data_IF_564272480314
#
_entry.id   IF_564272480314
#
_cell.length_a   1.000
_cell.length_b   1.000
_cell.length_c   1.000
_cell.angle_alpha   90.00
_cell.angle_beta   90.00
_cell.angle_gamma   90.00
#
_symmetry.space_group_name_H-M   'P 1'
#
loop_
_entity.id
_entity.type
_entity.pdbx_description
1 polymer ?
#
# COMPACT_ATOMS: atom_id res chain seq x y z
N UNK A 1 -4.74 28.64 21.64
CA UNK A 1 -5.71 27.65 21.80
C UNK A 1 -5.30 26.23 21.72
N UNK A 2 -5.42 25.56 22.74
CA UNK A 2 -4.79 23.74 22.02
C UNK A 2 -5.50 23.73 21.00
N UNK A 3 -4.59 23.01 19.99
CA UNK A 3 -5.03 22.50 18.62
C UNK A 3 -5.87 21.16 19.21
N UNK A 4 -7.26 21.44 18.69
CA UNK A 4 -8.04 19.85 18.51
C UNK A 4 -7.41 18.67 18.55
N UNK A 5 -7.44 17.31 18.84
CA UNK A 5 -6.98 16.38 19.12
C UNK A 5 -6.72 15.54 17.73
N UNK A 6 -5.95 15.22 17.14
CA UNK A 6 -6.08 14.52 15.58
C UNK A 6 -6.93 13.80 15.23
N UNK A 7 -7.93 13.36 14.18
CA UNK A 7 -8.56 12.24 14.05
C UNK A 7 -7.86 11.04 12.95
N UNK A 8 -8.14 9.89 13.17
CA UNK A 8 -7.48 9.19 12.57
C UNK A 8 -8.15 8.24 11.34
N UNK A 9 -8.17 8.21 10.53
CA UNK A 9 -9.25 7.08 9.57
C UNK A 9 -8.38 5.39 10.00
N UNK A 10 -9.47 4.49 10.06
CA UNK A 10 -8.68 3.53 9.35
C UNK A 10 -9.39 2.56 8.49
N UNK A 11 -9.15 2.04 7.41
CA UNK A 11 -9.79 1.36 6.17
C UNK A 11 -8.72 -0.23 6.34
N UNK A 12 -9.55 -0.86 6.29
CA UNK A 12 -9.37 -2.45 6.51
C UNK A 12 -10.43 -2.80 5.07
N UNK A 13 -10.16 -3.66 4.18
CA UNK A 13 -10.56 -3.97 2.53
C UNK A 13 -11.14 -5.68 3.25
N UNK A 14 -12.00 -6.06 3.64
CA UNK A 14 -12.55 -6.69 4.07
C UNK A 14 -12.17 -7.92 2.64
N UNK A 15 -12.11 -7.80 1.34
CA UNK A 15 -11.90 -8.59 0.58
C UNK A 15 -10.18 -8.86 -0.04
N UNK A 16 -9.69 -7.88 0.79
CA UNK A 16 -7.62 -8.26 0.72
C UNK A 16 -7.09 -9.17 1.01
N UNK A 17 -6.72 -10.23 0.67
CA UNK A 17 -6.11 -11.34 0.98
C UNK A 17 -6.85 -12.57 0.54
N UNK A 18 -7.76 -12.55 -0.13
CA UNK A 18 -8.71 -13.60 -0.89
C UNK A 18 -8.46 -13.39 -2.09
N UNK A 19 -7.49 -12.84 -2.60
CA UNK A 19 -7.82 -13.44 -4.54
C UNK A 19 -7.59 -14.44 -4.79
N UNK A 20 -8.03 -15.31 -5.62
CA UNK A 20 -7.71 -16.43 -6.29
C UNK A 20 -6.10 -16.68 -6.81
N UNK A 21 -5.38 -15.89 -6.96
CA UNK A 21 -3.83 -15.65 -7.01
C UNK A 21 -3.05 -16.38 -6.02
N UNK A 22 -3.79 -15.63 -4.86
CA UNK A 22 -3.02 -16.57 -3.46
C UNK A 22 -3.66 -18.21 -3.28
N UNK A 23 -4.70 -18.04 -3.79
CA UNK A 23 -5.31 -19.66 -3.29
C UNK A 23 -4.35 -20.59 -4.59
N UNK A 24 -3.75 -19.83 -5.39
CA UNK A 24 -3.18 -20.77 -6.19
C UNK A 24 -1.79 -20.59 -6.17
N UNK A 25 -1.33 -19.67 -5.19
CA UNK A 25 0.44 -19.79 -5.13
C UNK A 25 0.54 -19.70 -3.84
N UNK A 26 -0.27 -20.62 -2.85
CA UNK A 26 0.08 -20.99 -1.45
C UNK A 26 0.35 -19.85 -0.64
N UNK A 27 -0.36 -19.13 -0.71
CA UNK A 27 0.44 -17.47 0.07
C UNK A 27 -0.80 -17.15 1.22
N UNK A 28 -0.03 -17.24 2.47
CA UNK A 28 -0.42 -16.84 3.34
C UNK A 28 -2.02 -15.94 3.48
N UNK A 29 -3.11 -16.47 3.86
CA UNK A 29 -4.04 -16.15 3.98
C UNK A 29 -4.21 -14.67 5.45
N UNK A 30 -5.05 -13.83 5.09
CA UNK A 30 -4.99 -12.89 6.47
C UNK A 30 -6.71 -12.79 6.70
N UNK A 31 -7.14 -13.14 7.57
CA UNK A 31 -8.38 -13.41 7.86
C UNK A 31 -8.91 -11.64 8.17
N UNK A 32 -10.42 -12.10 8.30
CA UNK A 32 -11.25 -10.71 8.97
C UNK A 32 -11.36 -10.93 10.38
N UNK A 33 -11.26 -11.54 11.37
CA UNK A 33 -10.76 -11.66 12.36
C UNK A 33 -9.36 -11.43 12.70
N UNK A 34 -7.93 -11.85 11.79
CA UNK A 34 -6.48 -11.24 11.68
C UNK A 34 -6.28 -9.13 11.37
N UNK A 35 -7.22 -9.09 10.65
CA UNK A 35 -7.44 -7.67 10.22
C UNK A 35 -8.26 -6.81 11.78
N UNK A 36 -9.37 -7.69 12.29
CA UNK A 36 -9.67 -6.47 13.95
C UNK A 36 -8.51 -6.84 14.46
N UNK A 37 -7.89 -7.84 14.89
CA UNK A 37 -6.80 -8.23 15.61
C UNK A 37 -5.97 -6.71 15.42
N UNK A 38 -5.70 -6.74 14.32
CA UNK A 38 -4.53 -5.35 13.62
C UNK A 38 -5.26 -4.18 14.35
N UNK A 39 -6.25 -3.96 13.99
CA UNK A 39 -6.73 -2.62 14.19
C UNK A 39 -6.80 -2.30 15.68
N UNK A 40 -7.15 -3.42 16.55
CA UNK A 40 -7.02 -3.36 17.72
C UNK A 40 -6.12 -2.93 18.61
N UNK A 41 -4.56 -3.82 17.64
CA UNK A 41 -3.27 -3.17 18.39
C UNK A 41 -3.22 -1.93 17.98
N UNK A 42 -3.42 -1.20 16.78
CA UNK A 42 -3.63 0.17 15.99
C UNK A 42 -4.31 0.78 16.99
N UNK A 43 -5.36 0.44 17.80
CA UNK A 43 -6.09 1.44 18.83
C UNK A 43 -5.78 1.81 20.29
N UNK A 44 -4.92 0.42 20.38
CA UNK A 44 -4.07 0.41 21.76
C UNK A 44 -3.23 1.63 21.33
N UNK A 45 -1.80 1.31 20.61
CA UNK A 45 -0.99 2.40 20.05
C UNK A 45 -1.50 4.00 20.00
N UNK A 46 -2.31 4.26 19.06
CA UNK A 46 -3.48 5.63 19.03
C UNK A 46 -3.48 5.79 20.48
N UNK A 47 -4.28 5.29 21.08
CA UNK A 47 -5.00 5.36 22.63
C UNK A 47 -3.22 6.07 23.60
N UNK A 48 -2.37 5.06 23.31
CA UNK A 48 -0.95 5.68 24.00
C UNK A 48 -0.08 7.36 23.70
N UNK A 49 -0.63 7.20 22.15
CA UNK A 49 -0.03 8.52 21.55
C UNK A 49 -0.98 9.53 21.87
N UNK A 50 -1.79 9.76 22.56
CA UNK A 50 -2.85 10.64 22.56
C UNK A 50 -4.22 11.23 21.54
N UNK A 51 -4.22 10.13 20.61
CA UNK A 51 -5.35 9.80 19.91
C UNK A 51 -6.22 10.01 20.05
N UNK A 52 -7.72 11.30 20.03
CA UNK A 52 -9.07 11.35 20.81
C UNK A 52 -9.83 10.70 20.08
N UNK A 53 -9.75 9.96 18.51
CA UNK A 53 -10.91 9.76 17.77
C UNK A 53 -10.48 8.73 16.55
N UNK A 54 -10.92 7.69 16.01
CA UNK A 54 -11.04 6.93 15.26
C UNK A 54 -12.23 6.81 14.18
N UNK A 55 -12.37 7.10 13.11
CA UNK A 55 -12.98 6.80 11.89
C UNK A 55 -12.27 5.33 11.30
N UNK A 56 -14.08 4.74 11.27
CA UNK A 56 -13.81 2.96 10.58
C UNK A 56 -15.27 2.83 9.93
N UNK A 57 -14.95 2.48 8.91
CA UNK A 57 -16.14 2.29 7.82
C UNK A 57 -16.83 1.10 8.20
N UNK A 58 -18.14 0.76 8.22
CA UNK A 58 -18.94 -0.25 7.96
C UNK A 58 -18.24 -1.22 7.31
N UNK A 59 -18.37 -2.84 6.93
CA UNK A 59 -18.24 -3.82 6.35
C UNK A 59 -19.18 -5.23 6.45
N UNK A 60 -19.14 -5.68 5.34
CA UNK A 60 -19.82 -6.74 5.33
C UNK A 60 -19.28 -8.25 5.63
N UNK A 61 -17.88 -7.94 6.61
CA UNK A 61 -17.37 -9.58 6.84
C UNK A 61 -17.71 -9.20 8.47
N UNK A 62 -17.74 -8.34 9.50
CA UNK A 62 -17.65 -8.20 10.55
C UNK A 62 -16.50 -7.68 11.29
N UNK A 63 -15.52 -6.86 10.59
CA UNK A 63 -14.79 -6.47 11.66
C UNK A 63 -14.66 -5.23 12.18
N UNK A 64 -15.41 -3.95 11.27
CA UNK A 64 -16.26 -3.21 12.10
C UNK A 64 -16.50 -3.66 13.44
N UNK A 65 -17.56 -4.26 13.37
CA UNK A 65 -18.64 -5.08 14.40
C UNK A 65 -17.51 -5.72 15.18
N UNK A 66 -16.54 -6.77 14.94
CA UNK A 66 -15.87 -6.83 16.10
C UNK A 66 -14.60 -6.37 16.87
N UNK A 67 -14.55 -5.05 16.31
CA UNK A 67 -13.43 -4.21 17.16
C UNK A 67 -14.20 -3.00 17.99
N UNK A 68 -15.55 -2.80 17.53
CA UNK A 68 -16.85 -2.09 18.30
C UNK A 68 -17.13 -2.92 19.54
N UNK A 69 -17.39 -4.31 19.14
CA UNK A 69 -17.30 -5.00 20.47
C UNK A 69 -16.24 -4.94 21.32
N UNK A 70 -14.89 -4.96 20.97
CA UNK A 70 -13.92 -5.13 21.51
C UNK A 70 -13.72 -3.53 22.49
N UNK A 71 -13.85 -2.69 22.11
CA UNK A 71 -13.51 -1.34 22.52
C UNK A 71 -14.74 -0.43 23.75
N UNK A 72 -15.31 -2.04 23.72
CA UNK A 72 -16.26 -1.58 25.19
C UNK A 72 -15.83 -2.70 26.12
N UNK A 73 -14.98 -3.35 25.67
CA UNK A 73 -13.78 -4.20 26.91
C UNK A 73 -13.20 -3.70 27.72
N UNK A 74 -12.73 -4.35 28.49
CA UNK A 74 -11.90 -3.70 30.12
C UNK A 74 -10.02 -3.42 29.31
N UNK A 75 -10.47 -3.72 28.41
CA UNK A 75 -8.51 -4.02 28.01
C UNK A 75 -8.73 -2.48 27.16
N UNK A 76 -9.70 -2.29 26.32
CA UNK A 76 -9.62 -0.77 25.53
C UNK A 76 -10.04 0.13 26.47
N UNK A 77 -10.70 0.25 27.71
CA UNK A 77 -11.00 1.38 29.06
C UNK A 77 -9.21 1.20 29.49
N UNK A 78 -8.54 0.14 30.44
CA UNK A 78 -7.32 0.46 30.64
C UNK A 78 -6.15 0.74 29.55
N UNK A 79 -6.31 0.83 28.49
CA UNK A 79 -5.44 1.00 27.31
C UNK A 79 -5.88 2.24 26.38
N UNK A 80 -6.69 3.15 27.38
CA UNK A 80 -7.57 4.24 27.20
C UNK A 80 -7.40 4.41 25.16
N UNK A 81 -8.46 3.94 24.40
CA UNK A 81 -8.39 3.46 23.30
C UNK A 81 -9.45 4.69 22.74
N UNK A 82 -8.72 5.21 21.20
CA UNK A 82 -9.80 6.32 21.13
C UNK A 82 -11.40 5.81 20.61
N UNK A 83 -11.79 7.06 20.95
CA UNK A 83 -13.40 6.67 20.48
C UNK A 83 -14.00 6.52 19.05
N UNK A 84 -14.20 5.25 18.81
CA UNK A 84 -14.74 4.84 17.91
C UNK A 84 -15.51 5.17 17.05
N UNK A 85 -15.93 6.20 15.85
CA UNK A 85 -16.73 6.60 14.96
C UNK A 85 -16.86 5.91 14.00
N UNK A 86 -18.13 5.04 13.62
CA UNK A 86 -18.30 4.16 12.56
C UNK A 86 -18.93 5.11 11.55
N UNK A 87 -18.67 4.99 9.94
CA UNK A 87 -19.00 5.71 8.81
C UNK A 87 -19.64 4.68 8.07
N UNK A 88 -20.79 5.13 8.28
CA UNK A 88 -22.31 3.71 7.68
C UNK A 88 -22.10 4.48 6.30
N UNK A 89 -21.79 3.51 5.72
CA UNK A 89 -21.40 3.52 4.14
C UNK A 89 -22.42 2.59 3.44
N UNK A 90 -22.81 2.98 2.13
CA UNK A 90 -23.86 2.36 1.43
C UNK A 90 -22.65 1.18 0.42
N UNK A 91 -22.65 0.11 0.83
CA UNK A 91 -21.78 -0.77 0.70
C UNK A 91 -22.65 -1.72 -0.79
N UNK A 92 -21.11 -1.36 -1.49
CA UNK A 92 -21.17 -2.60 -2.94
C UNK A 92 -20.40 -3.47 -3.17
N UNK A 93 -19.38 -3.77 -2.54
CA UNK A 93 -18.80 -5.13 -1.97
C UNK A 93 -17.38 -4.88 -3.62
N UNK A 94 -17.46 -3.58 -3.58
CA UNK A 94 -16.69 -3.17 -5.20
C UNK A 94 -15.18 -2.50 -4.73
N UNK A 95 -14.43 -1.78 -5.25
CA UNK A 95 -13.10 -1.27 -4.90
C UNK A 95 -13.94 0.51 -4.72
N UNK A 96 -14.98 0.40 -5.25
CA UNK A 96 -16.05 2.25 -5.02
C UNK A 96 -16.15 2.19 -3.18
N UNK A 97 -16.27 1.38 -2.51
CA UNK A 97 -16.47 1.10 -1.53
C UNK A 97 -15.39 1.73 -0.68
N UNK A 98 -14.22 1.08 -0.48
CA UNK A 98 -12.95 2.11 -0.57
C UNK A 98 -12.04 3.29 -0.96
N UNK A 99 -12.92 3.38 -2.12
CA UNK A 99 -12.77 4.88 -2.36
C UNK A 99 -14.20 5.86 -1.92
N UNK A 100 -14.95 5.25 -1.58
CA UNK A 100 -16.05 6.48 -0.99
C UNK A 100 -15.64 6.69 0.42
N UNK A 101 -14.79 5.40 1.19
CA UNK A 101 -14.54 5.43 2.71
C UNK A 101 -13.75 6.82 2.43
N UNK A 102 -12.78 6.42 2.21
CA UNK A 102 -11.12 7.45 1.98
C UNK A 102 -11.47 8.39 1.91
N UNK A 103 -12.74 8.89 1.05
CA UNK A 103 -13.28 11.08 0.30
C UNK A 103 -14.04 10.97 1.38
N UNK A 104 -14.93 10.51 2.66
CA UNK A 104 -15.70 10.72 3.79
C UNK A 104 -14.75 11.09 4.81
N UNK A 105 -13.55 10.59 4.87
CA UNK A 105 -12.27 10.14 5.52
C UNK A 105 -11.38 11.87 5.20
N UNK A 106 -11.30 12.20 3.97
CA UNK A 106 -10.75 13.14 3.75
C UNK A 106 -11.91 14.27 4.17
N UNK A 107 -12.71 14.57 3.90
CA UNK A 107 -13.96 15.56 4.17
C UNK A 107 -14.04 15.54 5.47
N UNK A 108 -13.32 14.97 6.08
CA UNK A 108 -13.92 15.12 7.98
C UNK A 108 -12.54 15.28 8.72
N UNK A 109 -11.78 15.64 7.44
CA UNK A 109 -10.23 16.30 7.72
C UNK A 109 -8.82 15.30 8.71
N UNK A 110 -9.27 14.19 8.63
CA UNK A 110 -8.75 13.34 9.12
C UNK A 110 -7.31 13.43 8.86
N UNK A 111 -6.44 13.67 9.93
CA UNK A 111 -4.66 13.56 9.83
C UNK A 111 -3.90 12.76 9.24
N UNK A 112 -4.61 11.32 8.95
CA UNK A 112 -3.82 10.14 8.80
C UNK A 112 -4.73 9.45 7.95
N UNK A 113 -4.58 8.00 7.42
CA UNK A 113 -5.44 7.11 6.92
C UNK A 113 -4.45 5.89 7.20
N UNK A 114 -5.01 4.91 8.55
CA UNK A 114 -4.29 3.36 8.37
C UNK A 114 -5.01 2.60 7.45
N UNK A 115 -4.13 2.31 6.73
CA UNK A 115 -4.86 1.19 5.36
C UNK A 115 -4.01 -0.53 5.73
N UNK A 116 -5.05 -1.45 5.61
CA UNK A 116 -4.64 -2.89 6.04
C UNK A 116 -5.01 -3.22 5.04
N UNK A 117 -4.42 -3.48 3.86
CA UNK A 117 -4.58 -4.48 2.60
C UNK A 117 -3.79 -4.48 1.65
N UNK A 118 -3.98 -5.06 0.48
CA UNK A 118 -2.63 -5.49 -0.56
C UNK A 118 -2.80 -3.95 -1.14
N UNK A 119 -1.67 -4.15 -2.46
CA UNK A 119 -1.52 -3.02 -3.19
C UNK A 119 -2.92 -2.68 -3.66
N UNK A 120 -3.52 -3.19 -4.15
CA UNK A 120 -4.60 -2.61 -5.10
C UNK A 120 -5.79 -2.18 -3.90
N UNK A 121 -5.66 -2.24 -2.32
CA UNK A 121 -6.06 -1.55 -1.61
C UNK A 121 -5.44 -0.02 -1.30
N UNK A 122 -4.39 0.14 -1.45
CA UNK A 122 -3.40 0.99 -1.16
C UNK A 122 -3.22 2.14 -2.33
N UNK A 123 -3.89 1.25 -3.70
CA UNK A 123 -4.23 1.90 -4.77
C UNK A 123 -5.08 3.03 -4.94
N UNK A 124 -6.37 2.49 -4.15
CA UNK A 124 -7.89 2.80 -4.36
C UNK A 124 -7.85 4.11 -3.09
N UNK A 125 -6.93 3.90 -1.95
CA UNK A 125 -7.06 4.80 -1.16
C UNK A 125 -5.96 6.44 -1.32
N UNK A 126 -5.46 5.90 -1.79
CA UNK A 126 -4.05 6.88 -2.49
C UNK A 126 -4.87 7.48 -3.63
N UNK A 127 -5.86 6.95 -4.53
CA UNK A 127 -6.41 8.14 -5.26
C UNK A 127 -7.34 8.74 -4.61
N UNK A 128 -7.95 8.59 -3.92
CA UNK A 128 -8.80 9.41 -3.32
C UNK A 128 -8.13 10.37 -2.12
N UNK A 129 -7.05 10.05 -1.63
CA UNK A 129 -6.41 10.78 -0.24
C UNK A 129 -5.88 11.49 -0.42
N UNK A 130 -5.61 12.19 -1.56
CA UNK A 130 -4.08 13.62 -1.98
C UNK A 130 -3.45 13.53 -1.43
N UNK A 131 -3.04 14.65 -0.15
CA UNK A 131 -1.85 14.62 0.60
C UNK A 131 -1.93 14.25 2.20
N UNK A 132 -3.24 13.59 2.48
CA UNK A 132 -3.00 12.81 3.51
C UNK A 132 -2.77 11.50 3.94
N UNK A 133 -1.38 11.81 4.64
CA UNK A 133 -0.89 10.68 4.67
C UNK A 133 -1.58 9.13 5.24
N UNK A 134 -0.73 8.23 4.69
CA UNK A 134 -1.07 6.83 4.68
C UNK A 134 0.28 5.98 6.20
N UNK A 135 -0.53 5.42 6.39
CA UNK A 135 0.27 4.41 7.44
C UNK A 135 -0.09 3.04 6.82
N UNK A 136 0.93 2.50 5.67
CA UNK A 136 0.37 1.24 4.91
C UNK A 136 0.72 0.07 5.61
N UNK A 137 -0.07 -0.70 5.96
CA UNK A 137 0.14 -2.15 6.70
C UNK A 137 -0.38 -3.34 5.80
N UNK A 138 0.54 -4.65 5.11
CA UNK A 138 0.12 -5.32 4.39
C UNK A 138 -0.50 -6.30 5.22
N UNK A 139 -1.79 -6.91 4.52
CA UNK A 139 -2.87 -7.96 5.10
C UNK A 139 -2.45 -9.25 4.31
N UNK A 140 -0.96 -9.13 3.99
CA UNK A 140 -0.35 -10.61 2.72
C UNK A 140 1.11 -10.70 2.31
N UNK A 141 1.53 -11.82 1.88
CA UNK A 141 3.05 -11.72 2.17
C UNK A 141 3.20 -11.45 0.98
N UNK A 142 2.75 -10.99 -0.44
CA UNK A 142 2.66 -10.88 -1.74
C UNK A 142 2.65 -9.31 -1.60
N UNK A 143 2.76 -8.55 -1.44
CA UNK A 143 2.37 -7.11 -1.67
C UNK A 143 3.88 -6.64 -1.63
N UNK A 144 3.90 -5.59 -2.93
CA UNK A 144 5.43 -4.57 -3.10
C UNK A 144 5.20 -2.95 -2.61
N UNK A 145 4.24 -2.88 -2.31
CA UNK A 145 4.06 -1.66 -1.57
C UNK A 145 3.85 -1.64 -0.36
N UNK A 146 2.88 -1.85 0.77
CA UNK A 146 3.14 -1.81 2.06
C UNK A 146 3.61 -2.92 2.57
N UNK A 147 4.35 -2.77 3.56
CA UNK A 147 5.44 -3.60 4.08
C UNK A 147 4.58 -4.40 4.91
N UNK A 148 4.90 -5.92 5.68
CA UNK A 148 4.07 -6.55 6.86
C UNK A 148 5.06 -6.19 7.72
N UNK A 149 4.03 -5.45 8.63
CA UNK A 149 4.36 -4.80 10.29
C UNK A 149 3.88 -5.45 10.91
N UNK A 150 4.17 -5.41 11.92
CA UNK A 150 3.37 -5.74 13.35
C UNK A 150 2.46 -4.08 13.75
N UNK A 151 1.33 -4.03 13.98
CA UNK A 151 0.69 -3.16 14.17
C UNK A 151 0.76 -1.98 15.08
N UNK A 152 1.17 -2.65 16.33
CA UNK A 152 1.49 -2.05 17.86
C UNK A 152 2.56 -0.61 17.36
N UNK A 153 3.38 -1.04 16.46
CA UNK A 153 4.70 -0.71 16.36
C UNK A 153 4.52 0.42 15.22
N UNK A 154 3.75 0.15 14.24
CA UNK A 154 3.14 0.78 13.14
C UNK A 154 2.08 2.15 13.57
N UNK A 155 1.27 1.48 15.15
CA UNK A 155 0.21 2.53 14.81
C UNK A 155 1.05 3.72 16.32
N UNK A 156 2.03 3.34 16.85
CA UNK A 156 3.27 4.37 17.63
C UNK A 156 3.68 4.93 17.02
N UNK A 157 4.17 4.63 15.27
CA UNK A 157 5.11 6.03 14.53
C UNK A 157 3.25 6.85 13.96
N UNK A 158 2.55 6.48 13.81
CA UNK A 158 1.40 6.72 13.31
C UNK A 158 0.59 7.88 14.16
N UNK A 159 0.61 7.10 15.35
CA UNK A 159 0.17 8.08 16.25
C UNK A 159 1.21 9.17 16.64
N UNK A 160 2.54 8.85 17.12
CA UNK A 160 3.44 10.75 17.37
C UNK A 160 3.55 10.99 15.96
N UNK A 161 3.67 10.63 14.95
CA UNK A 161 3.17 11.68 13.47
C UNK A 161 2.00 12.52 13.68
N UNK A 162 0.98 12.17 13.50
CA UNK A 162 -0.55 12.28 13.69
C UNK A 162 -0.23 13.64 14.74
N UNK A 163 0.02 13.50 15.83
CA UNK A 163 0.19 14.35 16.85
C UNK A 163 1.36 15.16 16.88
N UNK A 164 2.02 15.42 15.85
CA UNK A 164 2.99 16.73 15.40
C UNK A 164 4.22 16.31 16.32
N UNK A 165 4.38 14.93 17.02
CA UNK A 165 5.42 14.88 17.82
C UNK A 165 6.95 14.35 17.48
N UNK A 166 6.63 14.04 16.06
CA UNK A 166 7.50 13.80 14.91
C UNK A 166 7.74 14.87 13.95
N UNK A 167 8.43 15.55 13.19
CA UNK A 167 8.19 16.54 12.30
C UNK A 167 8.23 15.81 11.03
N UNK A 168 7.31 16.80 10.12
CA UNK A 168 6.91 15.60 8.93
C UNK A 168 7.70 15.53 8.00
N UNK A 169 8.73 16.19 8.02
CA UNK A 169 10.45 15.88 6.77
C UNK A 169 11.40 14.85 7.48
N UNK A 170 10.50 14.10 8.84
CA UNK A 170 11.41 12.83 8.86
C UNK A 170 10.43 11.86 8.89
N UNK A 171 8.94 12.35 9.41
CA UNK A 171 8.29 10.72 9.20
C UNK A 171 7.30 10.57 8.07
N UNK A 172 7.19 11.37 7.44
CA UNK A 172 6.64 11.44 6.07
C UNK A 172 7.62 11.73 5.35
N UNK A 173 6.60 10.49 3.91
CA UNK A 173 7.29 10.38 2.44
C UNK A 173 6.88 10.59 1.74
N UNK A 174 6.83 11.37 0.40
CA UNK A 174 6.24 11.49 -0.66
C UNK A 174 6.86 10.44 -1.66
N UNK A 175 6.23 8.84 -1.83
CA UNK A 175 5.97 7.95 -2.97
C UNK A 175 6.13 8.57 -4.33
N UNK A 176 7.35 7.29 -4.83
CA UNK A 176 7.02 7.57 -6.42
C UNK A 176 5.83 7.15 -7.34
N UNK A 177 5.56 7.39 -8.18
CA UNK A 177 4.27 6.61 -9.26
C UNK A 177 4.35 6.48 -10.57
N UNK A 178 3.98 5.55 -10.96
CA UNK A 178 4.35 5.74 -12.88
C UNK A 178 2.85 5.94 -13.72
N UNK A 179 2.56 6.97 -14.55
CA UNK A 179 2.16 7.54 -14.94
C UNK A 179 2.04 6.61 -16.63
N UNK A 180 0.38 6.18 -16.83
CA UNK A 180 0.67 5.75 -17.99
C UNK A 180 -0.57 6.69 -18.80
N UNK A 181 -0.13 7.33 -19.62
CA UNK A 181 -0.68 8.07 -21.02
C UNK A 181 -0.87 7.49 -22.43
N UNK A 182 -1.89 7.57 -22.43
CA UNK A 182 -2.47 7.00 -24.38
C UNK A 182 -2.86 8.16 -24.81
N UNK A 183 -2.70 9.27 -25.29
CA UNK A 183 -2.62 10.23 -25.89
C UNK A 183 -4.28 10.08 -26.98
N UNK A 184 -4.20 9.24 -27.98
CA UNK A 184 -5.38 8.71 -28.51
C UNK A 184 -6.45 8.45 -28.34
N UNK A 185 -6.66 7.35 -26.93
CA UNK A 185 -7.64 7.55 -26.05
C UNK A 185 -8.18 8.11 -24.94
N UNK A 186 -6.99 9.34 -24.88
CA UNK A 186 -7.31 10.60 -23.53
C UNK A 186 -7.12 9.44 -22.11
N UNK A 187 -6.45 8.34 -22.09
CA UNK A 187 -6.20 7.97 -20.96
C UNK A 187 -5.07 8.41 -19.94
N UNK A 188 -5.24 8.57 -18.90
CA UNK A 188 -4.02 8.65 -18.02
C UNK A 188 -4.60 7.99 -16.75
N UNK A 189 -4.00 6.71 -16.39
CA UNK A 189 -3.91 5.98 -15.44
C UNK A 189 -2.57 5.92 -14.59
N UNK A 190 -2.35 5.74 -13.60
CA UNK A 190 -1.32 5.59 -13.21
C UNK A 190 -0.97 4.02 -12.05
N UNK A 191 0.27 3.76 -11.71
CA UNK A 191 0.48 2.34 -10.79
C UNK A 191 1.46 2.87 -9.69
N UNK A 192 1.55 2.17 -8.36
CA UNK A 192 2.13 2.40 -7.33
C UNK A 192 3.83 1.82 -7.55
N UNK A 193 3.36 0.56 -7.93
CA UNK A 193 4.78 -0.20 -8.04
C UNK A 193 5.82 -0.29 -9.07
N UNK A 194 4.57 -0.91 -10.46
CA UNK A 194 4.47 -1.43 -11.99
C UNK A 194 4.37 -1.36 -12.89
N UNK A 195 4.72 -0.91 -13.78
CA UNK A 195 3.61 -1.24 -14.99
C UNK A 195 4.23 -2.03 -16.02
N UNK A 196 3.38 -2.84 -16.59
CA UNK A 196 3.82 -4.54 -17.29
C UNK A 196 3.27 -4.50 -18.65
N UNK A 197 4.34 -5.00 -19.39
CA UNK A 197 3.79 -4.59 -20.92
C UNK A 197 3.51 -6.01 -21.30
N UNK A 198 2.67 -6.25 -21.96
CA UNK A 198 1.98 -7.57 -22.28
C UNK A 198 1.60 -8.11 -24.04
N UNK A 199 2.32 -8.60 -25.07
CA UNK A 199 1.39 -8.95 -26.17
C UNK A 199 0.29 -9.26 -26.41
N UNK A 200 -0.07 -10.04 -25.29
CA UNK A 200 -1.71 -10.17 -25.16
C UNK A 200 -2.44 -9.04 -25.66
N UNK A 201 -3.28 -8.93 -26.65
CA UNK A 201 -4.05 -7.89 -27.42
C UNK A 201 -5.28 -7.41 -26.40
N UNK A 202 -5.41 -8.59 -25.80
CA UNK A 202 -7.00 -8.57 -24.89
C UNK A 202 -6.85 -9.02 -23.22
N UNK A 203 -7.65 -7.83 -22.51
CA UNK A 203 -7.58 -7.99 -21.35
C UNK A 203 -8.24 -9.39 -20.44
N UNK A 204 -8.57 -9.85 -21.15
CA UNK A 204 -8.71 -11.60 -20.82
C UNK A 204 -8.85 -12.00 -18.68
N UNK A 205 -8.30 -13.00 -18.61
CA UNK A 205 -7.53 -13.22 -17.28
C UNK A 205 -6.63 -11.64 -16.97
N UNK A 206 -7.60 -10.89 -15.93
CA UNK A 206 -6.63 -9.54 -15.15
C UNK A 206 -5.16 -9.47 -15.08
N UNK A 207 -5.20 -11.03 -14.26
CA UNK A 207 -3.74 -11.13 -13.68
C UNK A 207 -2.55 -11.52 -14.56
N UNK A 208 -1.50 -11.17 -14.53
CA UNK A 208 -0.46 -11.63 -15.35
C UNK A 208 0.50 -12.53 -14.21
N UNK A 209 0.50 -13.96 -14.97
CA UNK A 209 0.81 -15.21 -14.14
C UNK A 209 1.84 -15.78 -14.61
N UNK A 210 2.76 -15.56 -16.20
CA UNK A 210 3.30 -16.06 -16.53
C UNK A 210 4.37 -15.25 -17.57
N UNK A 211 5.73 -15.41 -17.45
CA UNK A 211 6.73 -14.88 -17.91
C UNK A 211 6.77 -14.49 -19.54
N UNK A 212 6.31 -15.41 -20.06
CA UNK A 212 6.47 -15.53 -21.43
C UNK A 212 4.85 -14.64 -22.25
N UNK A 213 4.27 -14.13 -21.48
CA UNK A 213 3.21 -12.88 -21.51
C UNK A 213 3.99 -11.24 -21.42
N UNK A 214 5.18 -11.39 -20.96
CA UNK A 214 5.83 -10.23 -20.58
C UNK A 214 6.73 -9.53 -21.92
N UNK A 215 6.52 -8.49 -22.07
CA UNK A 215 7.96 -8.11 -23.03
C UNK A 215 8.60 -6.95 -22.11
N UNK A 216 8.06 -6.09 -21.61
CA UNK A 216 8.98 -5.17 -21.09
C UNK A 216 7.96 -4.73 -19.17
N UNK A 217 9.22 -4.39 -18.11
CA UNK A 217 8.56 -3.71 -17.04
C UNK A 217 9.10 -2.95 -16.47
N UNK A 218 8.19 -1.71 -16.06
CA UNK A 218 8.90 -0.76 -15.67
C UNK A 218 8.44 -0.91 -14.44
N UNK A 219 9.25 -0.62 -13.66
CA UNK A 219 9.26 -0.22 -11.53
C UNK A 219 9.26 0.98 -10.90
N UNK A 220 8.78 2.03 -10.31
CA UNK A 220 8.47 2.83 -9.26
C UNK A 220 9.86 3.00 -8.75
N UNK A 221 9.83 1.87 -7.80
CA UNK A 221 11.22 0.73 -6.71
C UNK A 221 10.87 -0.71 -7.21
N UNK A 222 12.30 -1.51 -6.94
CA UNK A 222 11.88 -3.19 -6.77
C UNK A 222 13.23 -3.13 -5.42
N UNK A 223 13.02 -3.76 -5.02
CA UNK A 223 13.92 -4.03 -4.17
C UNK A 223 14.26 -5.59 -4.01
N UNK A 224 15.44 -6.53 -3.86
CA UNK A 224 15.93 -7.37 -4.10
C UNK A 224 15.39 -8.79 -3.58
N UNK A 225 14.00 -8.51 -2.62
CA UNK A 225 13.72 -9.25 -1.87
C UNK A 225 12.07 -9.26 -2.57
N UNK A 226 11.64 -8.13 -3.54
CA UNK A 226 10.51 -8.36 -3.36
C UNK A 226 9.90 -9.56 -4.78
N UNK A 227 8.58 -9.98 -4.46
CA UNK A 227 7.75 -11.19 -5.23
C UNK A 227 6.91 -10.51 -5.76
N UNK A 228 6.75 -10.95 -7.34
CA UNK A 228 5.90 -10.36 -8.61
C UNK A 228 6.70 -9.89 -9.73
N UNK A 229 5.97 -9.16 -10.10
CA UNK A 229 6.73 -8.83 -11.72
C UNK A 229 7.83 -7.83 -11.35
N UNK A 230 7.69 -7.11 -10.42
CA UNK A 230 8.72 -5.89 -9.92
C UNK A 230 10.66 -6.51 -8.78
N UNK A 231 9.94 -7.85 -9.32
CA UNK A 231 10.84 -8.77 -9.17
C UNK A 231 11.90 -8.83 -9.93
N UNK A 232 11.71 -8.89 -11.39
CA UNK A 232 12.50 -8.74 -12.51
C UNK A 232 13.70 -7.71 -12.24
N UNK A 233 13.08 -6.28 -12.13
CA UNK A 233 13.92 -5.44 -12.10
C UNK A 233 14.25 -5.67 -11.09
N UNK A 234 14.12 -6.17 -9.68
CA UNK A 234 14.64 -6.08 -7.75
C UNK A 234 16.00 -6.98 -8.04
N UNK A 235 16.14 -8.56 -8.93
CA UNK A 235 16.86 -9.16 -9.21
C UNK A 235 18.06 -8.99 -9.79
N UNK A 236 17.63 -7.74 -11.51
CA UNK A 236 18.52 -7.75 -12.21
C UNK A 236 19.44 -6.19 -11.64
N UNK A 237 18.76 -4.87 -11.45
CA UNK A 237 18.98 -4.05 -11.60
C UNK A 237 18.23 -3.30 -10.35
N UNK A 238 18.36 -3.67 -8.91
CA UNK A 238 17.84 -3.07 -7.86
C UNK A 238 17.54 -1.73 -7.61
N UNK A 239 16.51 -0.97 -7.36
CA UNK A 239 16.21 0.52 -7.24
C UNK A 239 15.35 0.43 -5.83
N UNK A 240 16.36 0.78 -5.41
CA UNK A 240 15.55 1.34 -3.76
C UNK A 240 14.13 1.95 -3.58
N UNK A 241 13.59 1.92 -3.14
CA UNK A 241 11.93 2.89 -2.49
C UNK A 241 12.80 4.36 -2.47
N UNK A 242 13.90 4.77 -2.01
CA UNK A 242 14.37 5.91 -1.49
C UNK A 242 15.32 6.61 -2.95
N UNK A 243 15.38 5.56 -3.63
CA UNK A 243 16.13 6.11 -5.41
C UNK A 243 15.05 7.41 -5.70
N UNK A 244 15.52 8.14 -6.66
CA UNK A 244 14.85 9.50 -7.21
C UNK A 244 14.47 8.46 -8.61
N UNK A 245 15.38 7.84 -9.17
CA UNK A 245 14.76 7.26 -10.28
C UNK A 245 14.19 5.44 -10.30
N UNK A 246 13.07 5.04 -11.30
CA UNK A 246 12.89 3.49 -11.67
C UNK A 246 13.69 2.91 -11.68
N UNK A 247 13.30 1.63 -12.25
CA UNK A 247 14.11 1.25 -13.09
C UNK A 247 13.15 0.65 -14.36
N UNK A 248 14.21 -0.17 -15.24
CA UNK A 248 12.98 -0.78 -16.51
C UNK A 248 13.67 -1.78 -17.17
N UNK A 249 13.00 -3.47 -17.38
CA UNK A 249 13.76 -4.37 -18.39
C UNK A 249 12.99 -4.67 -19.23
N UNK A 250 14.02 -5.04 -20.24
CA UNK A 250 13.15 -5.48 -21.56
C UNK A 250 13.07 -6.96 -21.29
N UNK A 251 12.34 -8.08 -21.85
CA UNK A 251 11.90 -9.23 -21.72
C UNK A 251 12.16 -9.85 -23.10
N UNK A 252 12.83 -11.03 -23.25
CA UNK A 252 13.02 -12.03 -24.44
C UNK A 252 13.10 -13.50 -23.96
N UNK A 253 12.08 -14.34 -24.19
CA UNK A 253 11.97 -15.35 -24.38
C UNK A 253 13.05 -16.17 -25.10
N UNK A 254 13.82 -15.44 -26.01
CA UNK A 254 14.37 -16.33 -27.13
C UNK A 254 15.97 -15.92 -26.40
N UNK A 255 16.45 -15.50 -25.13
CA UNK A 255 17.59 -15.35 -24.76
C UNK A 255 18.06 -16.67 -24.19
N UNK A 256 19.52 -16.90 -24.16
CA UNK A 256 20.01 -17.89 -23.73
C UNK A 256 20.19 -17.89 -22.60
N UNK A 257 20.51 -16.68 -21.90
CA UNK A 257 20.25 -16.38 -20.05
C UNK A 257 19.13 -16.04 -19.59
N UNK A 258 18.78 -16.59 -18.99
CA UNK A 258 17.60 -16.46 -18.19
C UNK A 258 17.97 -16.21 -16.27
N UNK A 259 16.91 -15.49 -15.71
CA UNK A 259 17.00 -14.85 -14.77
C UNK A 259 16.09 -15.42 -13.93
N UNK A 260 16.33 -16.13 -12.70
CA UNK A 260 15.05 -17.20 -12.07
C UNK A 260 14.70 -16.06 -10.84
N UNK A 261 13.21 -15.44 -11.57
CA UNK A 261 12.73 -14.42 -10.41
C UNK A 261 11.50 -15.17 -10.00
N UNK A 262 10.98 -14.47 -8.66
CA UNK A 262 10.09 -15.27 -8.08
C UNK A 262 8.85 -14.32 -8.05
N UNK A 263 8.07 -14.98 -9.40
CA UNK A 263 7.10 -13.90 -9.79
C UNK A 263 5.64 -14.42 -9.07
N UNK A 264 5.37 -15.26 -7.90
CA UNK A 264 4.38 -15.31 -7.30
C UNK A 264 5.32 -16.02 -6.08
N UNK A 265 4.35 -16.20 -4.64
CA UNK A 265 5.06 -16.99 -3.92
C UNK A 265 5.16 -18.32 -4.40
N UNK A 266 6.56 -19.26 -3.79
CA UNK A 266 6.53 -20.49 -4.04
C UNK A 266 6.55 -20.88 -6.06
N UNK A 267 6.12 -19.78 -6.61
CA UNK A 267 6.60 -19.79 -8.20
C UNK A 267 7.77 -18.64 -8.76
N UNK A 268 8.69 -19.76 -8.98
CA UNK A 268 9.72 -19.42 -9.71
C UNK A 268 10.04 -19.51 -10.87
N UNK A 269 10.20 -18.33 -12.18
CA UNK A 269 10.57 -19.09 -13.31
C UNK A 269 11.47 -18.00 -14.05
N UNK A 270 12.09 -18.78 -15.01
CA UNK A 270 13.22 -18.08 -15.69
C UNK A 270 12.66 -17.40 -16.79
N UNK A 271 12.98 -16.58 -16.62
CA UNK A 271 12.91 -14.78 -17.69
C UNK A 271 13.94 -14.51 -18.21
N UNK A 272 14.03 -14.05 -19.68
CA UNK A 272 15.21 -14.14 -20.21
C UNK A 272 15.20 -12.24 -19.98
N UNK A 273 16.51 -11.75 -20.29
CA UNK A 273 16.11 -10.13 -19.74
C UNK A 273 17.34 -9.83 -21.11
N UNK A 274 17.15 -9.37 -22.33
CA UNK A 274 17.71 -8.59 -22.86
C UNK A 274 18.08 -7.11 -22.78
N UNK A 275 17.32 -6.52 -22.29
CA UNK A 275 17.79 -5.21 -21.80
C UNK A 275 17.06 -4.51 -20.14
N UNK A 276 17.83 -3.58 -19.98
CA UNK A 276 17.41 -2.78 -18.88
C UNK A 276 18.45 -1.14 -18.21
N UNK A 277 17.48 -0.77 -17.56
CA UNK A 277 18.21 0.78 -17.89
C UNK A 277 17.06 1.97 -16.50
N UNK A 278 17.83 2.61 -16.22
CA UNK A 278 17.15 3.69 -15.24
C UNK A 278 15.63 4.42 -15.78
N UNK A 279 14.65 4.48 -14.54
CA UNK A 279 13.64 5.32 -15.20
C UNK A 279 14.02 6.65 -14.56
N UNK A 280 13.85 7.71 -15.27
CA UNK A 280 14.34 8.91 -15.34
C UNK A 280 13.10 9.54 -15.17
N UNK A 281 13.17 10.38 -13.55
CA UNK A 281 11.37 11.32 -13.28
C UNK A 281 11.19 12.06 -14.38
N UNK A 282 10.30 11.99 -14.78
CA UNK A 282 9.95 12.95 -16.02
C UNK A 282 9.78 13.15 -17.20
N UNK A 283 10.70 11.91 -17.61
CA UNK A 283 10.85 11.44 -18.98
C UNK A 283 9.67 10.54 -19.45
N UNK A 284 9.07 10.77 -20.85
CA UNK A 284 8.18 9.24 -21.11
C UNK A 284 8.71 8.86 -22.02
N UNK A 285 8.63 7.49 -21.30
CA UNK A 285 9.49 6.20 -22.04
C UNK A 285 7.94 5.52 -22.73
N UNK A 286 8.55 5.68 -23.91
CA UNK A 286 7.61 4.72 -25.15
C UNK A 286 7.71 3.26 -25.13
N UNK A 287 6.60 2.53 -25.33
CA UNK A 287 6.77 1.36 -25.28
C UNK A 287 7.33 0.50 -26.62
N UNK A 288 8.12 -0.41 -26.14
CA UNK A 288 8.67 -1.82 -27.21
C UNK A 288 7.47 -2.17 -28.70
N UNK A 289 6.08 -2.54 -27.99
CA UNK A 289 5.56 -3.21 -28.72
C UNK A 289 4.46 -2.21 -29.30
N UNK A 290 3.95 -2.56 -30.65
CA UNK A 290 3.52 -1.93 -31.14
C UNK A 290 1.28 -1.69 -31.19
N UNK A 291 1.27 -3.08 -29.89
CA UNK A 291 -0.05 -3.45 -29.79
C UNK A 291 0.20 -4.42 -28.49
N UNK A 292 -0.77 -4.64 -27.50
CA UNK A 292 -0.69 -5.49 -26.81
C UNK A 292 -1.91 -4.77 -25.12
N UNK A 293 -1.36 -5.43 -23.97
CA UNK A 293 -1.97 -4.78 -22.91
C UNK A 293 -0.78 -4.04 -21.72
N UNK A 294 -1.22 -3.34 -20.84
CA UNK A 294 -0.63 -3.19 -20.20
C UNK A 294 -1.30 -3.15 -19.03
N UNK A 295 -0.68 -4.22 -17.63
CA UNK A 295 -0.82 -3.70 -16.68
C UNK A 295 -0.49 -3.12 -15.53
N UNK A 296 -1.15 -2.41 -14.58
CA UNK A 296 -0.46 -1.46 -13.54
C UNK A 296 -0.79 -2.34 -12.40
N UNK A 297 -0.09 -2.55 -11.47
CA UNK A 297 0.46 -2.65 -10.20
C UNK A 297 -0.22 -4.22 -10.06
N UNK A 298 0.11 -5.43 -11.17
CA UNK A 298 0.35 -6.40 -12.03
C UNK A 298 -1.76 -6.89 -12.52
N UNK A 299 -2.34 -5.70 -12.28
CA UNK A 299 -3.62 -5.94 -12.91
C UNK A 299 -3.85 -4.91 -14.29
N UNK A 300 -4.26 -6.09 -15.64
CA UNK A 300 -4.30 -5.73 -17.15
C UNK A 300 -6.16 -4.81 -16.85
N UNK A 301 -5.67 -3.56 -16.93
CA UNK A 301 -6.14 -2.23 -17.72
C UNK A 301 -6.81 -1.50 -18.79
N UNK A 302 -5.38 -1.54 -19.66
CA UNK A 302 -5.47 -0.73 -21.07
C UNK A 302 -4.64 -1.69 -21.90
N UNK A 303 -5.84 -1.40 -23.16
CA UNK A 303 -5.48 -2.32 -24.11
C UNK A 303 -5.08 -0.92 -25.39
N UNK A 304 -3.91 -1.74 -26.12
CA UNK A 304 -3.91 -0.39 -26.72
C UNK A 304 -2.84 -1.33 -28.43
N UNK A 305 -3.36 -0.49 -29.50
CA UNK A 305 -3.17 -0.77 -30.85
C UNK A 305 -2.55 -0.07 -31.69
N UNK A 306 -1.65 -0.65 -32.79
CA UNK A 306 -0.66 -0.10 -33.63
C UNK A 306 -1.00 1.96 -34.03
N UNK A 307 -2.23 2.45 -33.74
CA UNK A 307 -1.95 3.66 -33.84
C UNK A 307 -2.44 4.47 -32.36
N UNK A 308 -2.08 4.00 -31.31
CA UNK A 308 -1.74 4.36 -30.17
C UNK A 308 -0.74 4.58 -29.71
N UNK A 309 -0.28 5.60 -28.91
CA UNK A 309 1.13 5.71 -28.53
C UNK A 309 1.29 6.11 -27.05
N UNK A 310 1.02 4.64 -26.40
CA UNK A 310 1.28 4.67 -24.99
C UNK A 310 2.78 5.18 -24.02
N UNK A 311 2.80 5.84 -23.28
CA UNK A 311 3.88 5.98 -23.06
C UNK A 311 3.55 6.16 -20.96
N UNK A 312 4.90 5.80 -20.45
CA UNK A 312 5.53 5.29 -19.08
C UNK A 312 6.22 6.53 -18.36
N UNK A 313 5.93 6.89 -17.78
CA UNK A 313 6.55 8.29 -16.89
C UNK A 313 6.23 8.17 -15.41
N UNK A 314 7.63 8.25 -15.21
CA UNK A 314 7.76 8.27 -13.54
C UNK A 314 7.46 9.79 -12.91
N UNK A 315 7.05 9.75 -11.50
CA UNK A 315 6.75 11.30 -11.15
C UNK A 315 6.91 11.02 -9.52
N UNK A 316 7.05 11.89 -9.10
CA UNK A 316 7.22 11.85 -7.34
C UNK A 316 5.93 12.62 -6.61
N UNK A 317 4.66 12.44 -7.52
CA UNK A 317 3.58 12.60 -7.18
C UNK A 317 2.67 11.63 -6.75
N UNK A 318 3.26 10.58 -6.18
CA UNK A 318 2.36 9.35 -5.49
C UNK A 318 1.86 9.96 -4.15
N UNK A 319 1.56 8.57 -3.43
CA UNK A 319 0.81 9.33 -2.20
C UNK A 319 1.64 9.44 -0.77
N UNK A 320 1.65 10.37 -0.10
CA UNK A 320 2.11 10.34 1.22
C UNK A 320 2.14 9.18 2.26
N UNK A 321 3.11 8.44 2.58
CA UNK A 321 3.23 7.57 3.44
C UNK A 321 3.89 7.91 5.08
N UNK A 322 3.82 7.60 6.05
CA UNK A 322 4.32 7.52 7.44
C UNK A 322 5.79 6.38 7.12
N UNK A 323 6.86 7.15 7.42
CA UNK A 323 8.20 6.11 7.40
C UNK A 323 8.15 6.07 9.04
N UNK A 324 7.51 4.82 8.94
CA UNK A 324 7.41 3.51 10.43
C UNK A 324 8.81 3.86 11.26
N UNK A 325 10.26 3.46 10.40
CA UNK A 325 11.28 3.07 10.78
C UNK A 325 11.87 4.74 11.16
N UNK A 326 11.82 5.46 10.20
CA UNK A 326 12.52 6.89 10.70
C UNK A 326 11.54 7.63 12.07
N UNK A 327 10.50 7.28 11.81
CA UNK A 327 9.46 7.97 13.17
C UNK A 327 10.03 7.32 14.34
N UNK A 328 10.32 5.89 14.85
CA UNK A 328 10.08 5.46 15.62
C UNK A 328 12.09 5.52 16.01
N UNK A 329 12.83 5.61 15.47
CA UNK A 329 14.22 6.09 15.33
C UNK A 329 14.28 7.37 16.00
N UNK A 330 13.39 8.44 15.49
CA UNK A 330 13.35 9.79 15.84
C UNK A 330 12.85 9.58 17.58
N UNK A 331 11.67 9.19 17.71
CA UNK A 331 11.37 8.68 19.04
C UNK A 331 11.97 8.07 20.11
N UNK A 332 12.41 7.31 19.98
CA UNK A 332 13.79 6.62 20.57
C UNK A 332 14.90 7.97 20.84
N UNK A 333 15.67 8.40 19.96
CA UNK A 333 16.52 9.59 20.10
C UNK A 333 16.28 10.08 21.02
N UNK A 334 15.26 10.84 21.03
CA UNK A 334 14.54 11.86 21.64
C UNK A 334 13.44 11.73 23.15
N UNK A 335 13.69 10.15 23.38
CA UNK A 335 12.71 9.54 24.16
C UNK A 335 11.26 10.46 24.41
N UNK A 336 10.45 10.32 23.44
CA UNK A 336 9.43 10.52 23.02
C UNK A 336 7.95 9.84 23.65
N UNK A 337 9.14 8.39 23.84
CA UNK A 337 7.98 7.32 24.67
C UNK A 337 8.38 7.24 26.48
N UNK A 338 9.05 8.03 26.64
CA UNK A 338 9.39 8.12 27.98
C UNK A 338 8.24 8.92 28.79
N UNK A 339 8.08 8.02 29.87
CA UNK A 339 6.65 7.32 30.81
C UNK A 339 6.77 7.91 32.21
N UNK A 340 6.31 8.64 33.38
CA UNK A 340 6.22 8.52 34.73
C UNK A 340 5.82 6.73 35.10
N UNK A 341 6.65 6.67 35.93
CA UNK A 341 5.95 4.96 36.24
C UNK A 341 4.45 4.74 36.71
N UNK A 342 4.20 5.70 37.36
CA UNK A 342 2.49 5.92 37.55
C UNK A 342 1.36 6.68 36.56
N UNK A 343 2.41 6.71 35.25
CA UNK A 343 1.09 7.03 34.04
C UNK A 343 0.28 5.64 33.98
N UNK A 344 -0.83 6.49 33.30
CA UNK A 344 -1.82 5.61 33.29
C UNK A 344 -2.08 4.42 32.32
N UNK A 345 -1.52 4.06 31.67
CA UNK A 345 -0.88 2.81 31.01
C UNK A 345 -0.42 1.63 31.80
N UNK A 346 0.32 2.11 33.29
CA UNK A 346 0.55 0.94 34.16
C UNK A 346 0.05 1.51 35.93
N UNK A 347 -1.13 1.81 35.36
CA UNK A 347 -2.03 2.04 36.59
C UNK A 347 -2.88 0.54 36.91
N UNK A 348 -1.97 -0.30 37.68
CA UNK A 348 -2.20 -0.88 38.33
C UNK A 348 -3.51 -0.91 38.95
N UNK A 349 -4.54 -1.90 39.01
CA UNK A 349 -5.81 -1.72 39.73
C UNK A 349 -5.45 -1.94 41.27
N UNK A 350 -5.78 -0.69 42.25
CA UNK A 350 -5.47 -1.26 43.63
C UNK A 350 -6.73 -2.16 44.02
N UNK A 351 -6.11 -3.26 44.12
CA UNK A 351 -6.94 -4.62 44.79
C UNK A 351 -8.87 -4.14 44.60
#
# INVERSE_FOLDING_TARGET
MPQPAPTIGIIANPASGRDLRRLTANAGLYSSTDKASAIQRLLAAFGATGIAQVLLPTDMTGIAAAVLKASAGPIARSQHWPALEVLDLPLTQTVADTRLATRRMVERGVAMIAVLGGDGTHKAVATEAGDVPLLTLSTGTNNAFPELREATSAGLAGGLQATGRVPAGIGLRRNKRLLVHVPEQGLCEWALVEVAVSPQRFIGARALSRSDDLAEVFACFAEPHAIGLSALCGLWCPVSRQDRHGAWVHLDADNEQALLAPLAPGLLQACGISACGPLEPGVAYPLTLASGTLALDGEREIEFAPHDTPTVTLDANGPLTVDVEAVLAYAARHHLLEVPRDHRHFAAHPC
#
